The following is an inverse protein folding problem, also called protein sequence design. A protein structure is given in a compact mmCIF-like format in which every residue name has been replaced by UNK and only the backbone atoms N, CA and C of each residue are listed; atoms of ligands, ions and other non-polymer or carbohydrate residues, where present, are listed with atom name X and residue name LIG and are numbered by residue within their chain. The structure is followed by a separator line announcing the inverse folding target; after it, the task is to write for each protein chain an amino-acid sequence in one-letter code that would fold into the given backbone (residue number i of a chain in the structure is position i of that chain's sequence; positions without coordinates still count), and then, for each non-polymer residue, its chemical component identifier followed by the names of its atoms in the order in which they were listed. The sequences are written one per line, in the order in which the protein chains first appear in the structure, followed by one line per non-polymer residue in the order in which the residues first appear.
data_IF_934461574119
#
_entry.id   IF_934461574119
#
_cell.length_a   1.000
_cell.length_b   1.000
_cell.length_c   1.000
_cell.angle_alpha   90.00
_cell.angle_beta   90.00
_cell.angle_gamma   90.00
#
_symmetry.space_group_name_H-M   'P 1'
#
loop_
_entity.id
_entity.type
_entity.pdbx_description
1 polymer ?
#
# COMPACT_ATOMS: atom_id res chain seq x y z
N UNK A 1 -21.71 29.81 -13.86
CA UNK A 1 -22.54 28.47 -13.99
C UNK A 1 -23.01 27.56 -12.74
N UNK A 2 -23.95 27.14 -12.31
CA UNK A 2 -24.25 26.78 -11.42
C UNK A 2 -23.26 25.35 -10.69
N UNK A 3 -23.52 25.22 -9.44
CA UNK A 3 -22.40 24.30 -9.02
C UNK A 3 -22.71 22.72 -9.60
N UNK A 4 -22.13 21.94 -9.78
CA UNK A 4 -22.29 20.26 -10.45
C UNK A 4 -23.52 20.20 -9.38
N UNK A 5 -25.02 19.47 -9.97
CA UNK A 5 -25.84 18.81 -8.98
C UNK A 5 -25.25 17.00 -8.10
N UNK A 6 -23.97 16.87 -9.17
CA UNK A 6 -23.50 15.29 -8.93
C UNK A 6 -21.83 15.60 -9.06
N UNK A 7 -21.24 15.05 -7.33
CA UNK A 7 -19.60 14.98 -8.24
C UNK A 7 -19.42 13.80 -8.79
N UNK A 8 -20.54 12.68 -8.41
CA UNK A 8 -20.46 11.34 -9.12
C UNK A 8 -20.27 11.24 -10.67
N UNK A 9 -19.27 10.59 -11.45
CA UNK A 9 -19.01 11.06 -12.81
C UNK A 9 -18.64 9.43 -13.29
N UNK A 10 -18.02 8.61 -12.62
CA UNK A 10 -17.47 7.35 -12.37
C UNK A 10 -18.18 6.14 -11.82
N UNK A 11 -18.15 5.16 -12.57
CA UNK A 11 -18.00 3.98 -12.05
C UNK A 11 -17.05 4.00 -11.30
N UNK A 12 -17.32 3.05 -10.00
CA UNK A 12 -15.88 2.50 -9.12
C UNK A 12 -15.52 1.01 -9.34
N UNK A 13 -16.56 0.41 -10.33
CA UNK A 13 -15.92 -0.64 -10.87
C UNK A 13 -15.32 -0.99 -12.14
N UNK A 14 -15.00 0.32 -12.77
CA UNK A 14 -14.40 0.29 -14.42
C UNK A 14 -13.21 1.46 -14.41
N UNK A 15 -12.44 1.57 -15.00
CA UNK A 15 -11.28 2.73 -15.21
C UNK A 15 -11.77 3.94 -15.51
N UNK A 16 -11.47 4.96 -14.22
CA UNK A 16 -12.47 6.13 -14.79
C UNK A 16 -11.75 6.88 -16.41
N UNK A 17 -12.78 7.18 -16.98
CA UNK A 17 -13.26 7.88 -18.14
C UNK A 17 -12.80 9.39 -18.14
N UNK A 18 -13.53 9.98 -17.20
CA UNK A 18 -13.39 11.39 -17.08
C UNK A 18 -13.00 11.78 -15.54
N UNK A 19 -13.06 13.49 -15.27
CA UNK A 19 -12.71 13.91 -13.89
C UNK A 19 -13.46 15.55 -14.32
N UNK A 20 -13.28 16.15 -12.72
CA UNK A 20 -13.60 17.45 -12.78
C UNK A 20 -12.11 18.02 -12.42
N UNK A 21 -11.93 18.64 -13.60
CA UNK A 21 -10.52 19.87 -13.37
C UNK A 21 -11.45 21.57 -12.68
N UNK A 22 -10.64 21.94 -12.11
CA UNK A 22 -10.75 23.59 -11.89
C UNK A 22 -10.40 24.43 -12.68
N UNK A 23 -11.23 25.42 -12.72
CA UNK A 23 -10.72 26.55 -13.99
C UNK A 23 -9.98 28.01 -12.95
N UNK A 24 -9.45 28.58 -13.68
CA UNK A 24 -8.79 29.76 -12.90
C UNK A 24 -9.92 30.52 -11.99
N UNK A 25 -11.20 30.15 -12.09
CA UNK A 25 -12.43 31.05 -11.25
C UNK A 25 -13.22 30.28 -10.32
N UNK A 26 -12.45 28.74 -9.66
CA UNK A 26 -12.87 28.06 -9.08
C UNK A 26 -14.12 27.24 -9.79
N UNK A 27 -14.41 27.49 -10.98
CA UNK A 27 -15.20 26.93 -11.42
C UNK A 27 -15.18 25.06 -11.92
N UNK A 28 -15.93 24.23 -11.62
CA UNK A 28 -15.62 23.06 -12.70
C UNK A 28 -15.88 22.78 -13.79
N UNK A 29 -14.84 22.01 -14.56
CA UNK A 29 -15.05 21.82 -16.02
C UNK A 29 -14.90 20.27 -16.03
N UNK A 30 -16.16 19.72 -16.89
CA UNK A 30 -15.58 18.24 -17.17
C UNK A 30 -14.40 18.00 -18.04
N UNK A 31 -13.52 17.16 -17.79
CA UNK A 31 -12.35 16.91 -18.99
C UNK A 31 -12.66 14.67 -18.70
N UNK A 32 -12.81 15.12 -20.56
CA UNK A 32 -12.90 13.67 -21.11
C UNK A 32 -11.91 12.69 -21.02
N UNK A 33 -11.24 12.67 -19.80
CA UNK A 33 -9.97 11.85 -19.67
C UNK A 33 -10.10 11.37 -18.45
N UNK A 34 -9.38 10.58 -18.12
CA UNK A 34 -8.83 9.81 -16.36
C UNK A 34 -7.78 11.08 -15.91
N UNK A 35 -8.51 11.46 -14.74
CA UNK A 35 -7.05 12.17 -14.17
C UNK A 35 -5.84 11.61 -13.97
N UNK A 36 -4.71 12.66 -14.49
CA UNK A 36 -3.59 12.34 -14.38
C UNK A 36 -3.40 12.17 -13.05
N UNK A 37 -2.16 11.21 -12.86
CA UNK A 37 -1.93 10.82 -10.98
C UNK A 37 -0.54 12.07 -10.27
N UNK A 38 -1.60 12.81 -9.48
CA UNK A 38 -1.00 13.64 -9.10
C UNK A 38 -1.00 14.01 -7.08
N UNK A 39 -0.69 15.09 -7.02
CA UNK A 39 -1.41 15.97 -5.18
C UNK A 39 -1.54 16.83 -5.12
N UNK A 40 -2.50 17.43 -4.49
CA UNK A 40 -2.56 18.86 -4.47
C UNK A 40 -1.61 19.43 -3.31
N UNK A 41 -0.78 20.74 -3.43
CA UNK A 41 -0.21 20.92 -2.43
C UNK A 41 -0.85 22.52 -2.01
N UNK A 42 -1.61 22.91 -0.95
CA UNK A 42 -2.77 23.99 -0.69
C UNK A 42 -0.83 24.75 0.46
N UNK A 43 -1.03 25.86 -0.33
CA UNK A 43 -0.22 27.06 0.92
C UNK A 43 -1.16 27.32 1.34
N UNK A 44 -1.52 27.42 2.47
CA UNK A 44 -2.83 28.24 3.54
C UNK A 44 -2.23 29.36 4.23
N UNK A 45 -0.99 30.07 3.31
CA UNK A 45 -0.27 31.75 4.08
C UNK A 45 -0.71 32.29 2.90
N UNK A 46 -0.07 31.53 1.01
CA UNK A 46 -0.57 32.61 0.07
C UNK A 46 -1.63 32.01 -0.34
N UNK A 47 -2.77 31.23 -0.07
CA UNK A 47 -3.95 30.72 -0.39
C UNK A 47 -3.82 29.83 -1.75
N UNK A 48 -3.13 29.37 -1.72
CA UNK A 48 -2.72 28.95 -3.70
C UNK A 48 -2.90 27.46 -3.18
N UNK A 49 -3.02 27.18 -4.81
CA UNK A 49 -3.02 25.53 -5.02
C UNK A 49 -2.46 25.27 -6.17
N UNK A 50 -1.52 24.49 -5.98
CA UNK A 50 -0.50 23.73 -6.98
C UNK A 50 -1.12 22.25 -6.91
N UNK A 51 -1.07 22.07 -8.09
CA UNK A 51 -1.09 20.57 -8.66
C UNK A 51 0.72 19.84 -8.86
N UNK A 52 0.62 18.94 -8.19
CA UNK A 52 1.88 17.93 -8.27
C UNK A 52 1.93 16.92 -9.23
N UNK A 53 2.37 16.64 -10.75
CA UNK A 53 2.18 15.27 -11.10
C UNK A 53 3.03 14.06 -10.39
N UNK A 54 2.33 13.15 -10.61
CA UNK A 54 3.43 11.89 -10.52
C UNK A 54 3.63 11.14 -12.10
N UNK A 55 4.34 11.81 -13.33
CA UNK A 55 4.53 11.47 -14.34
C UNK A 55 4.64 9.66 -14.16
N UNK A 56 5.42 9.27 -13.26
CA UNK A 56 5.95 7.69 -13.27
C UNK A 56 4.40 6.65 -12.49
N UNK A 57 3.43 7.35 -12.29
CA UNK A 57 2.69 6.36 -12.30
C UNK A 57 1.79 6.52 -13.44
N UNK A 58 1.84 7.65 -14.20
CA UNK A 58 1.13 7.21 -15.16
C UNK A 58 1.22 6.47 -16.59
N UNK A 59 2.95 6.92 -16.77
CA UNK A 59 3.74 5.97 -17.33
C UNK A 59 3.41 4.39 -16.66
N UNK A 60 3.70 4.06 -15.44
CA UNK A 60 3.32 2.42 -15.15
C UNK A 60 1.52 2.07 -15.55
N UNK A 61 0.57 3.13 -15.63
CA UNK A 61 -0.58 2.59 -15.49
C UNK A 61 -0.69 2.36 -17.29
N UNK A 62 -0.29 2.86 -17.91
CA UNK A 62 0.16 2.50 -20.13
C UNK A 62 0.75 1.19 -19.84
N UNK A 63 1.54 0.89 -19.02
CA UNK A 63 2.16 -0.17 -19.07
C UNK A 63 1.93 -1.50 -18.77
N UNK A 64 0.72 -1.09 -17.40
CA UNK A 64 -0.05 -2.27 -17.11
C UNK A 64 -1.06 -2.24 -17.96
N UNK A 65 -1.35 -1.93 -18.27
CA UNK A 65 -2.99 -1.37 -19.20
C UNK A 65 -2.16 -2.30 -20.74
N UNK A 66 -1.23 -1.86 -21.14
CA UNK A 66 -0.56 -2.63 -22.21
C UNK A 66 -0.70 -4.32 -21.50
N UNK A 67 0.32 -4.60 -21.03
CA UNK A 67 0.32 -5.74 -20.60
C UNK A 67 -0.91 -6.52 -20.07
N UNK A 68 -1.76 -5.96 -19.46
CA UNK A 68 -2.97 -6.72 -19.27
C UNK A 68 -3.58 -7.15 -20.92
N UNK A 69 -3.85 -6.27 -21.68
CA UNK A 69 -4.21 -6.05 -22.91
C UNK A 69 -3.70 -7.46 -23.62
N UNK A 70 -2.38 -7.42 -23.28
CA UNK A 70 -1.32 -9.16 -23.82
C UNK A 70 -1.38 -10.28 -23.14
N UNK A 71 -2.08 -10.52 -21.95
CA UNK A 71 -3.18 -11.52 -21.53
C UNK A 71 -2.07 -11.90 -20.21
N UNK A 72 -1.44 -10.99 -20.05
CA UNK A 72 -0.26 -10.85 -18.29
C UNK A 72 1.25 -11.55 -19.00
N UNK A 73 1.57 -11.39 -19.60
CA UNK A 73 2.99 -12.32 -20.15
C UNK A 73 3.99 -12.46 -19.10
N UNK A 74 4.49 -13.42 -18.61
CA UNK A 74 5.39 -13.53 -18.00
C UNK A 74 5.13 -13.88 -16.29
N UNK A 75 3.29 -14.32 -15.90
CA UNK A 75 3.30 -14.34 -14.55
C UNK A 75 3.05 -15.87 -14.78
N UNK A 76 3.24 -16.25 -13.39
CA UNK A 76 3.08 -18.07 -12.81
C UNK A 76 1.52 -18.33 -13.28
N UNK A 77 1.40 -19.52 -13.44
CA UNK A 77 0.16 -20.03 -13.74
C UNK A 77 -0.99 -19.71 -12.47
N UNK A 78 -0.54 -19.63 -11.40
CA UNK A 78 -1.00 -19.18 -10.22
C UNK A 78 -1.36 -17.58 -10.37
N UNK A 79 -0.47 -16.73 -10.50
CA UNK A 79 -0.82 -15.60 -10.60
C UNK A 79 -2.02 -15.46 -11.81
N UNK A 80 -1.64 -15.99 -12.99
CA UNK A 80 -2.84 -15.65 -14.79
C UNK A 80 -3.72 -16.03 -13.98
N UNK A 81 -4.34 -17.48 -13.17
CA UNK A 81 -5.44 -17.58 -12.30
C UNK A 81 -6.06 -16.49 -11.47
N UNK A 82 -5.37 -16.49 -10.99
CA UNK A 82 -5.95 -15.05 -10.10
C UNK A 82 -5.93 -13.81 -10.55
N UNK A 83 -5.42 -13.72 -11.32
CA UNK A 83 -5.82 -12.23 -12.47
C UNK A 83 -7.20 -12.43 -13.05
N UNK A 84 -7.10 -13.61 -13.67
CA UNK A 84 -8.43 -13.86 -14.71
C UNK A 84 -9.59 -13.95 -13.98
N UNK A 85 -9.70 -14.57 -12.66
CA UNK A 85 -10.35 -15.01 -11.74
C UNK A 85 -10.57 -12.93 -10.90
N UNK A 86 -10.35 -12.65 -10.70
CA UNK A 86 -10.49 -11.54 -9.99
C UNK A 86 -11.22 -10.26 -11.09
N UNK A 87 -10.58 -10.53 -12.27
CA UNK A 87 -11.12 -9.52 -13.65
C UNK A 87 -12.10 -10.13 -14.49
N UNK A 88 -12.89 -11.61 -13.88
CA UNK A 88 -13.91 -11.97 -14.68
C UNK A 88 -15.21 -11.00 -14.81
N UNK A 89 -15.89 -10.55 -15.62
CA UNK A 89 -16.73 -9.80 -16.00
C UNK A 89 -18.27 -10.75 -15.49
N UNK A 90 -17.89 -11.90 -15.36
CA UNK A 90 -19.39 -12.93 -15.32
C UNK A 90 -19.36 -13.00 -13.92
N UNK A 91 -18.21 -12.97 -13.13
CA UNK A 91 -18.38 -13.50 -11.77
C UNK A 91 -18.39 -12.04 -11.25
N UNK A 92 -17.66 -11.04 -11.88
CA UNK A 92 -18.23 -9.52 -10.71
C UNK A 92 -19.75 -9.01 -11.12
N UNK A 93 -20.05 -9.53 -11.63
CA UNK A 93 -21.84 -9.52 -11.41
C UNK A 93 -22.30 -9.86 -11.00
N UNK A 94 -21.74 -11.33 -10.46
CA UNK A 94 -22.54 -12.32 -9.23
C UNK A 94 -21.74 -12.26 -8.17
N UNK A 95 -20.65 -11.54 -8.15
CA UNK A 95 -19.64 -12.03 -6.51
C UNK A 95 -21.13 -10.59 -5.30
N UNK A 96 -21.12 -10.57 -4.27
CA UNK A 96 -22.01 -9.92 -3.52
C UNK A 96 -20.75 -8.76 -3.22
N UNK A 97 -19.62 -8.73 -3.30
CA UNK A 97 -18.27 -7.77 -3.20
C UNK A 97 -17.70 -7.53 -4.31
N UNK A 98 -18.01 -6.67 -5.49
CA UNK A 98 -17.37 -6.61 -6.42
C UNK A 98 -16.21 -5.80 -6.19
N UNK A 99 -14.89 -6.13 -6.62
CA UNK A 99 -13.86 -5.51 -6.85
C UNK A 99 -13.64 -3.93 -7.20
N UNK A 100 -13.40 -3.11 -6.45
CA UNK A 100 -13.56 -1.51 -7.43
C UNK A 100 -12.12 -1.92 -8.25
N UNK A 101 -12.06 -1.05 -9.17
CA UNK A 101 -11.21 -0.94 -10.36
C UNK A 101 -10.30 -0.41 -9.90
N UNK A 102 -9.91 0.45 -8.32
CA UNK A 102 -8.62 0.98 -7.56
C UNK A 102 -7.95 -0.18 -7.22
N UNK A 103 -8.31 -0.95 -6.58
CA UNK A 103 -8.16 -2.23 -6.22
C UNK A 103 -7.64 -3.47 -6.63
N UNK A 104 -8.24 -3.61 -7.95
CA UNK A 104 -7.65 -4.17 -9.06
C UNK A 104 -6.33 -3.66 -10.03
N UNK A 105 -6.06 -2.51 -9.54
CA UNK A 105 -5.50 -1.44 -10.31
C UNK A 105 -3.86 -1.60 -9.78
N UNK A 106 -4.21 -1.70 -8.40
CA UNK A 106 -3.23 -1.45 -7.21
C UNK A 106 -2.94 -3.18 -7.36
N UNK A 107 -3.31 -4.04 -7.12
CA UNK A 107 -2.63 -5.16 -7.29
C UNK A 107 -1.82 -6.03 -8.63
N UNK A 108 -2.70 -5.46 -9.13
CA UNK A 108 -2.07 -5.45 -10.64
C UNK A 108 -0.28 -4.90 -11.18
N UNK A 109 -0.68 -3.57 -10.40
CA UNK A 109 0.58 -3.19 -10.58
C UNK A 109 2.14 -2.85 -9.67
N UNK A 110 1.33 -4.13 -8.53
CA UNK A 110 2.60 -4.97 -7.53
C UNK A 110 3.04 -6.03 -8.44
N UNK A 111 1.84 -6.73 -9.51
CA UNK A 111 2.45 -8.08 -9.81
C UNK A 111 3.16 -7.72 -11.18
N UNK A 112 2.49 -6.88 -11.88
CA UNK A 112 3.45 -6.47 -12.96
C UNK A 112 4.67 -5.88 -12.50
N UNK A 113 5.05 -5.34 -11.77
CA UNK A 113 6.43 -4.76 -11.16
C UNK A 113 6.98 -6.18 -11.20
N UNK A 114 6.74 -7.18 -10.27
CA UNK A 114 7.26 -8.69 -10.00
C UNK A 114 7.63 -9.29 -11.20
N UNK A 115 6.72 -9.57 -11.97
CA UNK A 115 6.14 -10.62 -12.74
C UNK A 115 6.24 -10.42 -14.19
N UNK A 116 6.10 -9.16 -14.74
CA UNK A 116 6.05 -8.98 -16.15
C UNK A 116 7.32 -9.19 -16.70
N UNK A 117 7.37 -9.31 -17.87
CA UNK A 117 8.50 -9.54 -19.04
C UNK A 117 9.53 -8.24 -18.93
N UNK A 118 10.68 -8.21 -18.82
CA UNK A 118 11.38 -7.06 -19.13
C UNK A 118 11.24 -5.86 -19.72
N UNK A 119 10.62 -6.41 -20.98
CA UNK A 119 10.02 -4.97 -22.41
C UNK A 119 8.70 -5.02 -21.81
N UNK A 120 7.99 -5.17 -20.72
CA UNK A 120 6.82 -4.15 -20.18
C UNK A 120 7.07 -3.27 -18.87
N UNK A 121 8.91 -3.52 -18.71
CA UNK A 121 9.21 -2.98 -17.61
C UNK A 121 10.17 -1.86 -17.63
N UNK A 122 10.96 -2.01 -19.33
CA UNK A 122 11.92 -1.18 -19.63
C UNK A 122 11.58 0.42 -19.62
N UNK A 123 12.63 1.09 -19.24
CA UNK A 123 13.03 2.47 -18.78
C UNK A 123 11.68 2.99 -17.79
N UNK A 124 11.19 1.80 -16.98
CA UNK A 124 10.75 1.99 -15.94
C UNK A 124 12.02 2.28 -14.56
N UNK A 125 11.74 3.25 -13.40
CA UNK A 125 12.93 3.66 -12.68
C UNK A 125 11.94 3.56 -11.14
N UNK A 126 11.78 2.49 -10.53
CA UNK A 126 11.40 2.95 -9.22
C UNK A 126 12.13 3.60 -8.15
N UNK A 127 12.53 4.63 -7.52
CA UNK A 127 13.23 5.28 -6.38
C UNK A 127 12.97 4.40 -5.43
N UNK A 128 14.09 3.85 -4.41
CA UNK A 128 13.72 2.90 -3.12
C UNK A 128 13.55 4.10 -2.12
N UNK A 129 13.63 4.20 -0.87
CA UNK A 129 13.48 4.78 0.54
C UNK A 129 14.97 4.70 1.07
N UNK A 130 16.02 4.18 0.38
CA UNK A 130 17.37 4.09 0.62
C UNK A 130 17.44 3.11 1.80
N UNK A 131 16.67 2.60 1.91
CA UNK A 131 16.60 1.14 2.49
C UNK A 131 17.60 -0.13 1.97
N UNK A 132 17.88 -1.35 2.58
CA UNK A 132 18.05 -2.37 1.70
C UNK A 132 17.14 -3.19 1.31
N UNK A 133 16.18 -2.82 1.37
CA UNK A 133 15.36 -4.12 0.64
C UNK A 133 13.75 -3.29 0.01
N UNK A 134 13.06 -3.56 -0.81
CA UNK A 134 12.32 -3.11 -1.88
C UNK A 134 11.31 -2.71 -1.12
N UNK A 135 10.11 -0.92 -1.26
CA UNK A 135 9.46 -0.64 -1.11
C UNK A 135 8.60 -0.43 -2.54
N UNK A 136 7.08 -0.81 -2.17
CA UNK A 136 6.10 -0.14 -3.08
C UNK A 136 5.42 0.18 -2.44
N UNK A 137 4.76 1.08 -2.93
CA UNK A 137 3.68 1.84 -2.36
C UNK A 137 2.71 2.14 -3.29
N UNK A 138 1.23 1.76 -3.06
CA UNK A 138 0.03 2.14 -4.11
C UNK A 138 -0.65 3.41 -2.80
N UNK A 139 -0.77 4.53 -3.15
CA UNK A 139 -1.43 5.52 -2.85
C UNK A 139 -3.03 5.87 -3.15
N UNK A 140 -3.75 5.10 -1.77
CA UNK A 140 -5.20 4.80 -2.38
C UNK A 140 -5.89 5.63 -0.58
N UNK A 141 -7.03 6.35 -1.53
CA UNK A 141 -7.87 6.94 -0.57
C UNK A 141 -8.56 6.38 0.67
N UNK A 142 -8.81 6.78 1.48
CA UNK A 142 -9.46 6.08 2.76
C UNK A 142 -11.08 6.01 1.98
N UNK A 143 -11.44 4.60 2.06
CA UNK A 143 -12.70 4.16 1.89
C UNK A 143 -12.73 3.03 0.82
N UNK A 144 -11.29 3.48 -0.13
CA UNK A 144 -11.50 2.66 -1.23
C UNK A 144 -11.36 1.22 -1.27
N UNK A 145 -10.72 0.77 0.18
CA UNK A 145 -10.48 -0.74 0.23
C UNK A 145 -9.02 -0.82 0.47
N UNK A 146 -8.54 -0.60 0.86
CA UNK A 146 -7.24 -0.81 1.16
C UNK A 146 -6.86 -2.29 1.63
N UNK A 147 -7.62 -2.71 2.67
CA UNK A 147 -7.61 -4.38 3.27
C UNK A 147 -7.66 -5.02 2.27
N UNK A 148 -9.14 -4.88 1.18
CA UNK A 148 -8.76 -6.05 0.32
C UNK A 148 -7.49 -6.06 -0.87
N UNK A 149 -6.58 -5.31 -1.02
CA UNK A 149 -5.66 -5.24 -1.46
C UNK A 149 -4.47 -5.93 -0.83
N UNK A 150 -4.82 -6.04 0.71
CA UNK A 150 -3.91 -6.44 1.58
C UNK A 150 -3.89 -7.86 1.13
N UNK A 151 -5.25 -8.21 1.24
CA UNK A 151 -6.02 -9.55 1.16
C UNK A 151 -5.17 -10.38 -0.29
N UNK A 152 -5.74 -9.49 -1.21
CA UNK A 152 -5.23 -10.34 -2.69
C UNK A 152 -3.58 -9.80 -2.65
N UNK A 153 -2.72 -8.83 -2.07
CA UNK A 153 -1.05 -9.10 -1.64
C UNK A 153 -0.69 -10.30 -0.90
N UNK A 154 -1.56 -10.78 0.05
CA UNK A 154 -1.42 -12.36 0.60
C UNK A 154 -1.74 -13.30 0.16
N UNK A 155 -3.31 -13.52 -0.42
CA UNK A 155 -3.45 -14.55 -1.64
C UNK A 155 -2.32 -14.76 -2.43
N UNK A 156 -1.56 -13.74 -2.91
CA UNK A 156 -0.92 -13.89 -4.05
C UNK A 156 0.20 -14.50 -4.00
N UNK A 157 0.93 -13.62 -3.14
CA UNK A 157 2.34 -14.34 -2.63
C UNK A 157 2.38 -15.43 -1.56
N UNK A 158 1.20 -15.50 -1.20
CA UNK A 158 1.12 -17.22 -0.21
C UNK A 158 1.13 -17.98 -0.96
N UNK A 159 0.17 -18.13 -2.14
CA UNK A 159 -0.09 -19.16 -2.93
C UNK A 159 0.91 -19.63 -4.08
N UNK A 160 1.56 -18.53 -4.58
CA UNK A 160 3.04 -18.31 -5.36
C UNK A 160 4.15 -19.40 -4.54
N UNK A 161 4.29 -18.66 -3.29
CA UNK A 161 5.30 -19.23 -2.39
C UNK A 161 5.06 -20.72 -2.42
N UNK A 162 3.98 -21.36 -2.00
CA UNK A 162 3.76 -22.60 -1.76
C UNK A 162 3.59 -23.87 -3.18
N UNK A 163 3.61 -22.78 -4.13
CA UNK A 163 3.39 -23.47 -5.66
C UNK A 163 4.86 -23.56 -6.15
N UNK A 164 5.47 -22.84 -5.51
CA UNK A 164 6.94 -22.59 -6.42
C UNK A 164 7.95 -22.10 -5.36
N UNK A 165 8.31 -22.61 -4.52
CA UNK A 165 9.02 -22.64 -3.48
C UNK A 165 10.70 -22.37 -4.02
N UNK A 166 11.16 -22.60 -5.03
CA UNK A 166 12.36 -22.61 -5.00
C UNK A 166 12.28 -21.47 -6.60
N UNK A 167 11.29 -20.59 -6.65
CA UNK A 167 10.92 -19.52 -7.54
C UNK A 167 11.94 -18.19 -7.56
N UNK A 168 12.98 -17.69 -8.42
CA UNK A 168 13.83 -16.97 -8.00
C UNK A 168 13.41 -15.24 -7.82
N UNK A 169 11.85 -15.29 -7.68
CA UNK A 169 10.86 -14.65 -7.46
C UNK A 169 10.88 -13.88 -6.23
N UNK A 170 11.26 -15.18 -5.32
CA UNK A 170 11.55 -14.79 -3.54
C UNK A 170 9.96 -14.84 -3.03
N UNK A 171 9.17 -15.16 -3.65
CA UNK A 171 7.70 -15.11 -2.98
C UNK A 171 7.94 -15.72 -1.56
N UNK A 172 7.01 -15.33 -0.09
CA UNK A 172 7.07 -15.52 0.58
C UNK A 172 5.15 -16.34 1.03
N UNK A 173 5.13 -17.21 2.29
CA UNK A 173 4.12 -17.60 2.85
C UNK A 173 3.51 -16.95 4.14
N UNK A 174 5.20 -16.15 4.42
CA UNK A 174 5.29 -15.41 5.98
C UNK A 174 4.97 -14.24 5.49
N UNK A 175 4.23 -13.60 6.32
CA UNK A 175 3.61 -12.19 5.88
C UNK A 175 3.18 -11.35 7.54
N UNK A 176 4.42 -10.15 7.46
CA UNK A 176 4.39 -9.49 8.50
C UNK A 176 3.55 -8.34 8.15
N UNK A 177 2.40 -7.80 8.98
CA UNK A 177 1.54 -6.91 8.83
C UNK A 177 1.41 -5.45 10.37
N UNK A 178 2.21 -4.34 9.26
CA UNK A 178 2.26 -3.57 10.43
C UNK A 178 0.89 -2.29 10.81
N UNK A 179 0.29 -2.32 11.58
CA UNK A 179 -0.85 -1.23 11.84
C UNK A 179 -0.20 -0.20 12.34
N UNK A 180 -0.81 1.02 12.06
CA UNK A 180 -0.72 2.27 13.47
C UNK A 180 -1.05 2.27 14.51
N UNK A 181 -1.68 1.35 14.63
CA UNK A 181 -2.46 1.27 16.57
C UNK A 181 -3.66 0.26 16.57
N UNK A 182 -3.87 -0.35 17.26
CA UNK A 182 -4.70 -1.08 18.37
C UNK A 182 -5.96 -1.42 18.19
N UNK A 183 -7.07 -0.35 17.33
CA UNK A 183 -7.56 -0.40 16.69
C UNK A 183 -8.07 -0.81 15.07
N UNK A 184 -6.57 -0.46 14.55
CA UNK A 184 -6.83 -0.57 12.80
C UNK A 184 -6.01 -2.35 13.32
N UNK A 185 -5.21 -2.62 13.70
CA UNK A 185 -4.75 -4.00 14.14
C UNK A 185 -5.81 -4.63 14.63
N UNK A 186 -6.77 -4.19 15.22
CA UNK A 186 -8.12 -5.31 16.03
C UNK A 186 -8.42 -5.66 14.37
N UNK A 187 -9.37 -4.38 13.58
CA UNK A 187 -9.83 -4.63 12.13
C UNK A 187 -9.30 -5.08 11.51
N UNK A 188 -7.99 -5.36 11.03
CA UNK A 188 -7.20 -6.14 10.12
C UNK A 188 -6.94 -7.93 10.42
N UNK A 189 -7.43 -8.07 11.37
CA UNK A 189 -7.85 -9.60 11.86
C UNK A 189 -8.68 -10.25 10.56
N UNK A 190 -9.34 -9.59 10.21
CA UNK A 190 -10.14 -10.18 8.79
C UNK A 190 -9.19 -10.88 7.82
N UNK A 191 -7.74 -10.49 8.41
CA UNK A 191 -6.71 -10.79 7.01
C UNK A 191 -5.81 -11.86 7.79
N UNK A 192 -6.29 -12.64 9.13
CA UNK A 192 -6.08 -13.63 9.24
C UNK A 192 -6.92 -15.20 8.46
N UNK A 193 -6.46 -16.06 7.39
CA UNK A 193 -6.94 -17.30 6.69
C UNK A 193 -7.93 -18.07 7.87
N UNK A 194 -7.86 -18.05 8.91
CA UNK A 194 -9.03 -18.40 9.85
C UNK A 194 -9.86 -17.76 10.28
N UNK A 195 -9.99 -16.62 10.49
CA UNK A 195 -10.75 -15.56 10.83
C UNK A 195 -12.16 -15.93 10.05
N UNK A 196 -13.14 -15.86 11.55
CA UNK A 196 -14.83 -16.18 10.94
C UNK A 196 -15.23 -15.00 9.44
N UNK A 197 -14.62 -14.07 9.48
CA UNK A 197 -15.20 -13.37 8.60
C UNK A 197 -13.88 -12.95 7.72
N UNK A 198 -13.16 -13.60 7.51
CA UNK A 198 -11.88 -13.56 6.68
C UNK A 198 -12.68 -13.15 4.89
N UNK A 199 -11.43 -12.16 4.83
CA UNK A 199 -11.43 -11.29 3.34
C UNK A 199 -11.09 -12.16 2.29
N UNK A 200 -10.41 -13.35 2.49
CA UNK A 200 -10.80 -14.45 1.39
C UNK A 200 -11.27 -15.44 1.07
N UNK A 201 -12.65 -15.73 1.91
CA UNK A 201 -14.03 -16.16 1.46
C UNK A 201 -14.99 -15.09 1.16
N UNK A 202 -15.11 -13.62 1.96
CA UNK A 202 -15.63 -12.86 2.06
C UNK A 202 -16.02 -12.07 0.47
N UNK A 203 -14.76 -11.85 -0.24
CA UNK A 203 -14.37 -11.75 -1.45
C UNK A 203 -13.91 -12.10 -2.46
N UNK A 204 -13.94 -13.68 -2.22
CA UNK A 204 -14.40 -14.78 -2.94
C UNK A 204 -12.63 -15.04 -3.78
N UNK A 205 -11.82 -14.88 -3.16
CA UNK A 205 -10.35 -14.16 -3.58
C UNK A 205 -9.33 -15.00 -4.18
N UNK A 206 -10.00 -16.60 -3.94
CA UNK A 206 -9.38 -17.77 -4.47
C UNK A 206 -10.47 -18.21 -6.19
N UNK A 207 -9.78 -18.62 -6.99
CA UNK A 207 -10.67 -19.40 -8.05
C UNK A 207 -10.88 -20.47 -7.94
N UNK A 208 -10.46 -21.20 -7.35
CA UNK A 208 -11.22 -22.88 -6.88
C UNK A 208 -10.37 -23.30 -5.48
N UNK A 209 -11.59 -23.92 -4.38
CA UNK A 209 -11.08 -24.61 -3.33
C UNK A 209 -9.68 -25.06 -2.90
N UNK A 210 -9.15 -25.63 -4.07
CA UNK A 210 -8.21 -26.20 -3.69
C UNK A 210 -6.68 -25.30 -3.31
N UNK A 211 -6.81 -23.68 -4.01
CA UNK A 211 -6.33 -22.67 -3.69
C UNK A 211 -6.64 -22.35 -2.34
N UNK A 212 -8.10 -21.93 -2.06
CA UNK A 212 -8.66 -21.77 -0.71
C UNK A 212 -7.77 -22.56 0.20
N UNK A 213 -8.02 -23.97 0.35
CA UNK A 213 -7.44 -24.95 1.20
C UNK A 213 -5.61 -24.94 1.57
N UNK A 214 -4.81 -24.29 -0.02
CA UNK A 214 -4.00 -24.37 0.30
C UNK A 214 -3.06 -22.93 1.16
N UNK A 215 -4.36 -21.61 0.97
CA UNK A 215 -4.09 -20.30 1.52
C UNK A 215 -4.30 -20.26 2.99
N UNK A 216 -4.93 -21.22 3.93
CA UNK A 216 -5.05 -21.72 5.16
C UNK A 216 -3.64 -22.07 6.02
N UNK A 217 -2.60 -22.27 4.55
CA UNK A 217 -0.76 -22.52 5.52
C UNK A 217 -0.28 -21.08 5.37
N UNK A 218 -0.79 -19.96 4.96
CA UNK A 218 -0.52 -18.91 5.14
C UNK A 218 0.11 -18.06 6.90
N UNK A 219 1.13 -18.09 6.71
CA UNK A 219 1.76 -17.51 8.26
C UNK A 219 1.78 -15.97 8.04
N UNK A 220 0.48 -15.19 8.88
CA UNK A 220 0.44 -14.28 8.98
C UNK A 220 0.60 -13.63 10.43
N UNK A 221 1.34 -12.44 10.31
CA UNK A 221 1.24 -12.04 11.91
C UNK A 221 1.03 -10.58 11.86
N UNK A 222 0.00 -9.95 12.33
CA UNK A 222 -0.61 -8.75 12.01
C UNK A 222 -0.33 -7.76 13.58
N UNK A 223 0.85 -6.91 13.76
CA UNK A 223 0.94 -6.35 14.75
C UNK A 223 0.98 -4.94 14.51
N UNK A 224 0.82 -4.29 15.56
CA UNK A 224 1.21 -2.58 15.62
C UNK A 224 2.70 -2.25 15.90
N UNK A 225 2.70 -0.94 15.10
CA UNK A 225 4.53 -0.33 15.14
C UNK A 225 4.86 -0.04 16.44
N UNK A 226 4.31 -0.27 17.67
CA UNK A 226 4.97 -0.50 18.82
C UNK A 226 5.67 -1.84 19.23
N UNK A 227 5.16 -2.43 18.71
CA UNK A 227 6.24 -3.96 18.70
C UNK A 227 7.05 -3.54 18.71
N UNK A 228 7.70 -2.78 17.29
CA UNK A 228 8.94 -2.30 16.68
C UNK A 228 9.67 -1.55 17.59
N UNK A 229 9.32 -1.05 18.54
CA UNK A 229 10.01 -0.10 19.78
C UNK A 229 11.28 -1.11 20.29
N UNK A 230 11.81 -0.41 20.55
CA UNK A 230 13.08 -0.83 21.77
C UNK A 230 12.51 -1.19 22.86
N UNK A 231 12.74 -2.11 23.84
CA UNK A 231 12.50 -2.30 25.40
C UNK A 231 12.92 -1.42 26.51
N UNK A 232 11.70 -0.76 26.87
CA UNK A 232 12.44 -0.02 28.06
C UNK A 232 13.23 -0.88 29.65
N UNK A 233 14.36 0.02 30.06
CA UNK A 233 14.85 -0.72 30.39
C UNK A 233 14.01 -1.34 31.78
N UNK A 234 13.20 -0.58 32.65
CA UNK A 234 11.94 -1.89 33.43
C UNK A 234 11.79 -2.98 33.17
N UNK A 235 11.88 -3.58 31.58
CA UNK A 235 10.70 -4.38 31.33
C UNK A 235 12.17 -5.60 30.72
N UNK A 236 13.27 -4.85 31.01
CA UNK A 236 14.51 -6.38 30.82
C UNK A 236 15.07 -6.99 32.34
N UNK A 237 15.01 -8.15 31.62
CA UNK A 237 15.07 -9.65 33.06
C UNK A 237 16.60 -8.53 33.46
N UNK A 238 16.34 -8.95 34.63
CA UNK A 238 17.66 -8.31 35.69
C UNK A 238 18.74 -9.59 35.20
N UNK A 239 19.10 -10.52 34.36
CA UNK A 239 20.30 -10.93 33.94
C UNK A 239 20.65 -10.40 32.64
N UNK A 240 20.02 -9.39 31.77
CA UNK A 240 20.79 -8.83 30.77
C UNK A 240 20.67 -7.43 30.80
N UNK A 241 21.69 -7.27 31.26
CA UNK A 241 22.47 -5.51 31.27
C UNK A 241 22.60 -5.11 30.19
N UNK A 242 22.17 -4.88 29.25
CA UNK A 242 22.45 -4.18 27.91
C UNK A 242 21.43 -3.91 26.81
N UNK A 243 21.93 -4.05 25.44
CA UNK A 243 20.72 -3.36 24.44
C UNK A 243 20.77 -4.39 23.86
N UNK A 244 19.19 -4.72 23.32
CA UNK A 244 18.41 -6.13 22.76
C UNK A 244 19.02 -6.17 21.52
N UNK A 245 19.86 -7.23 21.14
CA UNK A 245 20.66 -7.47 20.31
C UNK A 245 19.30 -7.91 19.30
N UNK A 246 19.77 -7.50 17.60
CA UNK A 246 18.89 -7.71 16.46
C UNK A 246 18.50 -9.26 16.43
N UNK A 247 18.69 -10.03 16.66
CA UNK A 247 18.58 -11.76 16.99
C UNK A 247 17.51 -11.75 18.31
N UNK A 248 17.38 -11.09 19.31
CA UNK A 248 16.43 -11.42 20.48
C UNK A 248 15.17 -10.40 19.53
N UNK A 249 15.40 -9.18 19.39
CA UNK A 249 14.60 -8.04 18.70
C UNK A 249 13.70 -9.10 17.85
N UNK A 250 14.23 -9.43 16.82
CA UNK A 250 13.89 -10.44 15.39
C UNK A 250 12.65 -11.18 16.43
N UNK A 251 13.10 -12.32 17.35
CA UNK A 251 12.28 -13.27 17.79
C UNK A 251 11.52 -12.34 18.62
N UNK A 252 11.38 -11.92 19.17
CA UNK A 252 10.43 -11.03 19.98
C UNK A 252 9.16 -11.02 19.44
N UNK A 253 9.47 -9.72 18.26
CA UNK A 253 9.00 -8.60 17.39
C UNK A 253 7.66 -9.91 16.51
N UNK A 254 8.53 -10.93 15.92
CA UNK A 254 8.02 -11.92 14.31
C UNK A 254 7.39 -12.94 15.41
N UNK A 255 7.14 -13.23 16.36
CA UNK A 255 7.09 -14.40 17.75
C UNK A 255 7.03 -15.80 16.52
N UNK A 256 5.85 -16.03 15.96
CA UNK A 256 5.86 -17.47 15.17
C UNK A 256 6.68 -17.54 14.28
N UNK A 257 6.53 -16.19 13.31
CA UNK A 257 7.48 -15.91 12.06
C UNK A 257 8.93 -15.64 11.91
N UNK A 258 9.47 -15.88 13.21
CA UNK A 258 11.10 -15.81 14.07
C UNK A 258 11.65 -16.34 13.30
N UNK A 259 11.11 -17.78 12.99
CA UNK A 259 11.86 -18.74 11.86
C UNK A 259 11.59 -18.97 10.39
N UNK A 260 11.12 -18.23 9.91
CA UNK A 260 10.79 -17.78 8.91
C UNK A 260 11.91 -16.68 8.07
N UNK A 261 12.15 -17.18 6.70
CA UNK A 261 13.02 -15.93 5.82
C UNK A 261 12.39 -15.40 5.23
N UNK A 262 12.68 -14.43 4.10
CA UNK A 262 12.15 -13.37 3.28
C UNK A 262 10.88 -13.46 3.26
N UNK A 263 10.53 -13.00 4.12
CA UNK A 263 9.17 -12.15 4.46
C UNK A 263 8.81 -11.10 3.69
N UNK A 264 7.67 -11.15 3.43
CA UNK A 264 6.76 -10.06 2.86
C UNK A 264 6.37 -9.53 4.02
N UNK A 265 6.64 -7.87 3.99
CA UNK A 265 6.02 -7.08 4.79
C UNK A 265 5.05 -6.15 4.28
N UNK A 266 3.84 -5.85 5.27
CA UNK A 266 2.15 -5.02 4.71
C UNK A 266 2.55 -3.56 5.52
N UNK A 267 2.54 -2.41 5.18
CA UNK A 267 2.60 -1.31 6.22
C UNK A 267 1.32 -0.82 6.25
N UNK A 268 0.53 -0.91 6.71
CA UNK A 268 -1.48 -0.36 7.11
C UNK A 268 -0.58 1.35 7.34
N UNK A 269 -1.22 2.63 6.30
CA UNK A 269 -1.14 3.94 6.87
C UNK A 269 0.26 4.35 6.93
N UNK A 270 0.57 4.07 5.79
CA UNK A 270 2.66 3.73 5.53
C UNK A 270 3.42 4.88 5.47
N UNK A 271 2.54 6.33 5.74
CA UNK A 271 3.10 7.60 6.20
C UNK A 271 3.50 7.80 7.59
N UNK A 272 3.13 6.62 8.26
CA UNK A 272 3.60 6.44 9.65
C UNK A 272 5.15 5.88 9.54
N UNK A 273 5.41 5.24 8.19
CA UNK A 273 6.64 4.59 8.58
C UNK A 273 7.71 4.67 7.24
N UNK A 274 8.48 6.20 7.17
CA UNK A 274 9.72 6.49 6.57
C UNK A 274 10.98 7.13 7.26
N UNK A 275 12.44 7.01 5.99
CA UNK A 275 13.12 6.82 7.03
C UNK A 275 13.40 8.43 7.02
N UNK A 276 14.31 9.74 8.39
CA UNK A 276 14.37 10.42 8.07
C UNK A 276 15.63 10.99 7.26
N UNK A 277 15.86 11.83 5.87
CA UNK A 277 16.50 11.92 5.47
C UNK A 277 17.44 13.14 6.41
N UNK A 278 18.98 12.22 5.75
CA UNK A 278 20.18 12.89 6.68
C UNK A 278 20.35 14.02 7.12
N UNK A 279 19.88 15.02 5.71
CA UNK A 279 19.69 16.72 6.54
C UNK A 279 18.43 17.37 6.84
N UNK A 280 17.82 16.59 6.94
CA UNK A 280 16.70 17.50 8.00
C UNK A 280 16.86 17.34 9.25
N UNK A 281 16.49 18.75 10.11
CA UNK A 281 17.07 19.24 11.23
C UNK A 281 15.41 19.60 11.30
N UNK A 282 14.23 19.40 11.33
CA UNK A 282 13.26 19.10 12.07
C UNK A 282 13.63 19.80 13.30
N UNK A 283 13.10 20.36 14.28
CA UNK A 283 12.98 20.42 15.64
C UNK A 283 11.22 19.70 15.92
N UNK A 284 11.46 19.28 17.46
CA UNK A 284 10.55 18.74 17.80
C UNK A 284 8.80 19.15 17.54
N UNK A 285 8.89 20.79 17.89
CA UNK A 285 7.65 21.68 17.93
C UNK A 285 7.29 21.59 16.47
N UNK A 286 8.29 21.68 14.94
CA UNK A 286 7.84 21.72 13.79
C UNK A 286 7.24 20.53 13.38
N UNK A 287 7.77 19.42 13.66
CA UNK A 287 7.04 18.23 13.10
C UNK A 287 5.60 18.17 14.34
N UNK A 288 5.46 18.59 15.29
CA UNK A 288 4.50 18.20 15.85
C UNK A 288 3.35 19.23 15.36
N UNK A 289 4.06 20.38 15.02
CA UNK A 289 2.90 21.65 13.96
C UNK A 289 2.48 21.36 12.58
N UNK A 290 2.94 19.98 12.25
CA UNK A 290 3.15 19.49 10.94
C UNK A 290 2.32 17.89 11.03
N UNK A 291 2.08 17.60 12.76
CA UNK A 291 0.93 16.30 12.83
C UNK A 291 1.99 15.03 12.43
N UNK A 292 3.34 15.63 12.76
CA UNK A 292 4.37 14.04 11.91
C UNK A 292 4.99 13.85 13.48
N UNK A 293 5.24 13.06 13.70
CA UNK A 293 5.94 11.99 14.80
C UNK A 293 6.89 11.55 14.41
N UNK A 294 8.07 12.04 14.41
CA UNK A 294 9.31 11.68 14.00
C UNK A 294 9.81 10.33 14.84
N UNK A 295 9.59 10.70 15.89
CA UNK A 295 9.95 9.14 16.32
C UNK A 295 9.62 7.80 15.98
N UNK A 296 8.04 8.20 15.81
CA UNK A 296 7.12 7.34 15.38
C UNK A 296 7.93 6.19 13.83
N UNK A 297 7.78 7.36 12.83
CA UNK A 297 8.49 6.78 11.58
C UNK A 297 9.67 6.44 11.65
N UNK A 298 10.49 7.11 12.09
CA UNK A 298 12.14 6.66 11.91
C UNK A 298 11.91 5.05 13.21
N UNK A 299 11.50 4.88 14.28
CA UNK A 299 11.32 3.36 14.99
C UNK A 299 10.85 2.53 14.25
N UNK A 300 9.45 2.59 13.73
CA UNK A 300 8.95 1.84 12.44
C UNK A 300 9.80 1.79 11.75
N UNK A 301 10.89 1.91 10.86
CA UNK A 301 11.51 1.47 9.77
C UNK A 301 12.79 0.94 10.06
N UNK A 302 13.10 1.57 11.34
CA UNK A 302 14.56 1.26 11.97
C UNK A 302 14.11 -0.15 12.52
N UNK A 303 13.13 -0.47 12.83
CA UNK A 303 12.42 -1.98 13.45
C UNK A 303 12.77 -2.80 12.20
N UNK A 304 12.31 -2.40 11.06
CA UNK A 304 12.04 -3.36 10.26
C UNK A 304 13.43 -3.75 9.46
N UNK A 305 14.81 -2.71 9.31
CA UNK A 305 15.91 -2.78 9.02
C UNK A 305 16.32 -3.91 10.19
N UNK A 306 16.28 -3.91 11.40
CA UNK A 306 16.65 -4.90 12.43
C UNK A 306 16.00 -6.00 11.90
N UNK A 307 14.61 -6.21 11.36
CA UNK A 307 14.11 -7.87 11.22
C UNK A 307 14.85 -7.96 9.63
N UNK A 308 15.41 -7.27 8.59
CA UNK A 308 15.84 -7.29 7.41
C UNK A 308 17.18 -7.86 7.48
N UNK A 309 17.80 -7.57 8.57
CA UNK A 309 19.14 -8.34 8.80
C UNK A 309 19.23 -9.88 9.14
N UNK A 310 18.18 -9.88 9.96
CA UNK A 310 18.20 -11.18 10.82
C UNK A 310 16.95 -12.52 9.92
N UNK A 311 15.96 -11.81 9.29
CA UNK A 311 15.35 -12.73 8.77
C UNK A 311 15.43 -12.12 6.97
N UNK A 312 16.14 -11.72 6.17
CA UNK A 312 15.20 -11.16 5.53
C UNK A 312 14.31 -10.29 4.75
N UNK A 313 13.80 -9.56 4.35
CA UNK A 313 12.67 -9.23 3.68
C UNK A 313 12.42 -8.94 1.92
N UNK A 314 12.05 -9.90 1.76
CA UNK A 314 11.98 -10.30 0.65
C UNK A 314 11.12 -9.04 -0.56
N UNK A 315 10.57 -8.28 0.25
CA UNK A 315 9.66 -6.94 -0.09
C UNK A 315 8.47 -6.14 1.02
N UNK A 316 8.22 -4.87 0.82
CA UNK A 316 7.47 -3.90 1.59
C UNK A 316 6.79 -3.65 0.57
N UNK A 317 5.84 -4.00 0.87
CA UNK A 317 4.29 -3.28 0.17
C UNK A 317 3.49 -1.97 1.62
N UNK A 318 3.34 -0.99 1.04
CA UNK A 318 3.01 0.16 1.38
C UNK A 318 1.81 0.54 0.68
N UNK A 319 0.89 0.69 2.23
CA UNK A 319 -0.67 1.11 1.73
C UNK A 319 -1.09 2.52 2.24
N UNK A 320 -0.98 3.58 1.97
CA UNK A 320 -1.39 5.19 2.21
C UNK A 320 -2.62 5.78 1.56
N UNK A 321 -3.14 6.77 2.26
CA UNK A 321 -4.04 7.39 1.36
C UNK A 321 -3.33 8.82 1.38
N UNK A 322 -1.97 9.09 1.82
CA UNK A 322 -0.96 10.43 2.28
C UNK A 322 0.23 10.16 2.46
N UNK A 323 0.59 9.61 1.39
CA UNK A 323 1.96 8.80 1.60
C UNK A 323 3.10 9.87 1.41
N UNK A 324 3.27 10.82 2.54
CA UNK A 324 4.25 11.94 2.46
C UNK A 324 5.19 12.09 3.71
N UNK A 325 6.30 12.54 3.45
CA UNK A 325 7.27 11.83 4.25
C UNK A 325 7.78 13.65 4.37
N UNK A 326 8.78 14.71 5.47
CA UNK A 326 9.09 15.32 5.63
C UNK A 326 10.92 15.27 4.31
N UNK A 327 10.56 16.83 3.51
CA UNK A 327 11.64 16.60 2.40
C UNK A 327 13.32 17.05 2.40
N UNK A 328 12.88 17.58 3.53
CA UNK A 328 14.55 18.51 4.34
C UNK A 328 14.85 19.99 3.74
N UNK A 329 14.27 19.81 2.41
CA UNK A 329 14.72 21.23 1.97
C UNK A 329 13.92 22.47 2.31
N UNK A 330 12.98 22.37 3.36
CA UNK A 330 11.83 23.66 3.34
C UNK A 330 11.78 22.86 4.92
N UNK A 331 11.52 23.70 5.92
CA UNK A 331 11.17 22.99 7.04
C UNK A 331 9.47 22.82 6.82
N UNK A 332 8.67 23.22 5.87
CA UNK A 332 6.97 23.23 5.18
C UNK A 332 7.23 22.43 4.51
N UNK A 333 7.77 21.80 3.78
CA UNK A 333 7.09 20.97 2.60
C UNK A 333 7.52 19.43 2.70
N UNK A 334 6.21 18.77 3.07
CA UNK A 334 6.27 17.25 2.78
C UNK A 334 6.05 17.03 1.22
N UNK A 335 7.36 15.58 1.24
CA UNK A 335 7.29 15.04 -0.53
C UNK A 335 6.37 13.89 0.07
N UNK A 336 5.97 13.62 -1.62
CA UNK A 336 5.35 12.53 -1.79
C UNK A 336 6.63 11.29 -1.73
N UNK A 337 6.40 9.79 -1.28
CA UNK A 337 6.84 9.15 -1.63
C UNK A 337 7.43 8.42 -2.84
N UNK A 338 8.62 8.77 -2.79
CA UNK A 338 9.38 8.39 -4.08
C UNK A 338 8.76 6.92 -4.95
N UNK A 339 8.68 6.05 -4.17
CA UNK A 339 8.47 4.50 -4.42
C UNK A 339 7.09 4.26 -4.48
N UNK A 340 5.95 5.67 -4.68
CA UNK A 340 4.59 5.63 -5.30
C UNK A 340 4.27 4.67 -7.01
N UNK A 341 3.91 3.17 -6.90
CA UNK A 341 3.41 2.75 -7.91
C UNK A 341 2.58 2.88 -8.69
N UNK A 342 1.07 3.47 -7.75
CA UNK A 342 -0.16 3.61 -8.13
C UNK A 342 -0.82 4.50 -7.42
N UNK A 343 -1.41 5.23 -8.10
CA UNK A 343 -2.64 6.76 -7.40
C UNK A 343 -4.14 6.19 -7.61
N UNK A 344 -5.12 6.60 -6.99
CA UNK A 344 -6.05 6.69 -6.45
C UNK A 344 -6.50 7.73 -5.43
N UNK A 345 -6.41 8.56 -5.56
CA UNK A 345 -6.63 10.02 -4.86
C UNK A 345 -8.14 9.84 -4.31
N UNK A 346 -8.18 11.05 -3.27
CA UNK A 346 -9.49 11.78 -2.68
C UNK A 346 -10.54 11.72 -3.57
N UNK A 347 -10.34 12.53 -4.76
CA UNK A 347 -10.56 13.23 -5.84
C UNK A 347 -11.41 12.02 -7.08
N UNK A 348 -10.36 10.93 -7.06
CA UNK A 348 -11.01 10.06 -8.12
C UNK A 348 -12.02 9.04 -7.01
N UNK A 349 -11.78 9.17 -6.05
CA UNK A 349 -12.64 8.03 -4.95
C UNK A 349 -14.33 8.85 -4.80
N UNK A 350 -14.16 10.45 -4.72
CA UNK A 350 -15.67 11.05 -4.78
C UNK A 350 -16.17 11.26 -6.12
N UNK A 351 -15.65 11.38 -7.56
CA UNK A 351 -16.07 10.92 -8.50
C UNK A 351 -16.55 9.80 -8.69
N UNK A 352 -15.91 8.66 -8.35
CA UNK A 352 -16.30 7.26 -8.20
C UNK A 352 -17.61 6.98 -7.23
N UNK A 353 -18.07 8.11 -6.35
CA UNK A 353 -19.17 7.65 -5.27
C UNK A 353 -19.16 6.79 -4.02
N UNK A 354 -17.05 6.10 -4.24
CA UNK A 354 -16.52 5.58 -2.88
C UNK A 354 -16.74 6.66 -1.77
N UNK A 355 -16.32 7.55 -1.75
CA UNK A 355 -16.52 8.38 -0.58
C UNK A 355 -17.48 9.87 -0.81
N UNK A 356 -18.12 10.06 0.71
CA UNK A 356 -18.95 10.90 0.58
C UNK A 356 -18.37 12.47 0.30
N UNK A 357 -18.67 13.29 -0.41
CA UNK A 357 -18.33 14.30 -0.48
C UNK A 357 -18.09 15.38 0.96
N UNK A 358 -17.17 15.84 1.48
CA UNK A 358 -17.18 16.83 2.60
C UNK A 358 -17.86 17.90 2.41
N UNK A 359 -18.75 17.64 3.46
CA UNK A 359 -19.59 19.31 3.67
C UNK A 359 -19.03 20.19 4.51
N UNK A 360 -18.94 21.21 4.43
CA UNK A 360 -18.64 22.56 5.24
C UNK A 360 -19.80 22.91 5.54
N UNK A 361 -20.29 22.68 7.04
CA UNK A 361 -21.38 23.49 7.59
C UNK A 361 -20.48 24.73 8.26
N UNK A 362 -21.47 25.81 7.57
CA UNK A 362 -20.83 27.41 7.60
C UNK A 362 -21.92 27.96 8.39
#
# INVERSE_FOLDING_TARGET
MAAPTSLIINSAFTEPQQHWAENADRTLRLEPARRPAGYEIIDTRENTRRQVPIPLVDTIRERVRQWRADGWPGTTAVTLALLQHWRDADKVSRRQYPFYFCQLEAIETLIWHLEALPEYRQGIHIQGDGGEFERLCNKMATGSGKTTVMAMIITWQVLNALTYPKSPRKYSSAVFLVAPGLTVKARLQVLLPGHPENYYDLFELCPSEALRSKLNRAQVLIENWHALMPLKEPERSVVRKGQESDEAFARRVLGSLAVCKNLVVINDEAHHAYRKPADVKLSKAEAEAMGIDLDEATRWVEGLDRIHKMRSIARCYDLSATPFAPTGRSNTEAGLFEWVVSDFGLNDAIEAGLVKTPRVVV
#
